data_IF_238826952025
#
_entry.id   IF_238826952025
#
_cell.length_a   1.000
_cell.length_b   1.000
_cell.length_c   1.000
_cell.angle_alpha   90.00
_cell.angle_beta   90.00
_cell.angle_gamma   90.00
#
_symmetry.space_group_name_H-M   'P 1'
#
loop_
_entity.id
_entity.type
_entity.pdbx_description
1 polymer ?
#
# COMPACT_ATOMS: atom_id res chain seq x y z
N UNK A 1 -20.03 26.42 -4.68
CA UNK A 1 -20.05 24.97 -5.26
C UNK A 1 -18.99 24.74 -4.27
N UNK A 2 -18.58 23.00 -3.75
CA UNK A 2 -17.50 22.32 -3.48
C UNK A 2 -16.89 22.26 -4.61
N UNK A 3 -15.42 22.31 -4.24
CA UNK A 3 -14.48 22.05 -5.64
C UNK A 3 -14.28 20.23 -5.81
N UNK A 4 -14.71 19.67 -6.74
CA UNK A 4 -14.61 18.42 -6.65
C UNK A 4 -13.32 17.53 -6.39
N UNK A 5 -12.44 17.05 -4.99
CA UNK A 5 -11.76 16.68 -4.20
C UNK A 5 -11.32 15.49 -5.63
N UNK A 6 -9.65 16.28 -5.63
CA UNK A 6 -9.11 15.14 -6.54
C UNK A 6 -8.92 13.82 -6.19
N UNK A 7 -8.97 12.72 -7.19
CA UNK A 7 -9.21 11.29 -6.78
C UNK A 7 -8.03 10.71 -6.15
N UNK A 8 -8.46 10.46 -4.97
CA UNK A 8 -7.37 9.45 -3.99
C UNK A 8 -7.43 10.07 -2.34
N UNK A 9 -6.41 9.29 -1.81
CA UNK A 9 -5.62 9.49 -0.67
C UNK A 9 -5.25 10.69 -0.70
N UNK A 10 -4.96 11.32 0.37
CA UNK A 10 -3.79 12.82 0.19
C UNK A 10 -3.00 11.97 1.46
N UNK A 11 -1.39 12.35 1.58
CA UNK A 11 -0.87 11.77 2.04
C UNK A 11 -1.07 11.84 3.73
N UNK A 12 -2.12 13.01 3.97
CA UNK A 12 -2.42 12.41 5.32
C UNK A 12 -3.08 11.71 5.74
N UNK A 13 -4.04 11.39 5.19
CA UNK A 13 -4.99 10.45 4.83
C UNK A 13 -4.53 9.35 5.14
N UNK A 14 -3.37 8.91 4.32
CA UNK A 14 -2.97 7.60 3.93
C UNK A 14 -2.12 7.23 5.44
N UNK A 15 -1.97 8.27 6.22
CA UNK A 15 -0.93 8.69 7.62
C UNK A 15 -1.70 8.18 8.49
N UNK A 16 -3.12 8.84 8.38
CA UNK A 16 -4.38 9.04 9.60
C UNK A 16 -4.74 7.09 9.44
N UNK A 17 -5.09 6.49 8.35
CA UNK A 17 -5.03 5.43 8.23
C UNK A 17 -4.00 4.38 8.54
N UNK A 18 -2.62 4.33 8.38
CA UNK A 18 -1.26 3.49 9.05
C UNK A 18 -1.26 3.92 10.57
N UNK A 19 -2.33 5.28 11.53
CA UNK A 19 -2.49 5.45 12.61
C UNK A 19 -2.93 3.97 13.58
N UNK A 20 -3.73 3.09 12.74
CA UNK A 20 -4.78 2.07 12.85
C UNK A 20 -3.24 0.88 13.36
N UNK A 21 -2.66 0.73 12.31
CA UNK A 21 -1.15 -0.34 12.24
C UNK A 21 -0.85 -0.64 13.45
N UNK A 22 -0.50 -2.39 14.15
CA UNK A 22 -0.36 -2.86 14.99
C UNK A 22 0.84 -2.65 15.36
N UNK A 23 1.52 -2.07 16.05
CA UNK A 23 2.96 -2.02 16.73
C UNK A 23 3.48 -2.47 17.74
N UNK A 24 4.51 -2.97 18.32
CA UNK A 24 5.27 -3.79 19.69
C UNK A 24 5.54 -2.32 20.30
N UNK A 25 5.03 -2.52 21.92
CA UNK A 25 5.83 -1.29 22.89
C UNK A 25 5.91 -2.25 24.36
N UNK A 26 6.62 -1.32 25.19
CA UNK A 26 6.79 -2.30 26.26
C UNK A 26 6.46 -1.03 27.09
N UNK A 27 5.47 -1.01 28.27
CA UNK A 27 4.94 -0.19 29.01
C UNK A 27 6.01 0.16 30.27
N UNK A 28 6.45 1.26 30.50
CA UNK A 28 6.91 1.58 31.68
C UNK A 28 6.34 1.44 32.96
N UNK A 29 4.94 2.04 33.24
CA UNK A 29 4.73 2.00 34.07
C UNK A 29 3.22 1.01 33.99
N UNK A 30 2.58 0.33 34.81
CA UNK A 30 1.37 -0.28 35.23
C UNK A 30 0.24 0.63 34.70
N UNK A 31 -1.04 0.29 33.37
CA UNK A 31 -1.65 0.82 33.01
C UNK A 31 -2.46 0.07 32.98
N UNK A 32 -3.90 0.57 33.55
CA UNK A 32 -5.48 -0.15 33.61
C UNK A 32 -5.76 0.10 32.42
N UNK A 33 -6.66 -0.96 32.30
CA UNK A 33 -7.56 -1.28 31.00
C UNK A 33 -8.64 0.41 30.42
N UNK A 34 -7.81 0.41 29.38
CA UNK A 34 -9.37 1.16 28.50
C UNK A 34 -10.51 1.14 28.14
N UNK A 35 -11.62 1.44 28.14
CA UNK A 35 -13.08 1.06 27.51
C UNK A 35 -12.89 1.99 26.38
N UNK A 36 -12.81 1.68 25.35
CA UNK A 36 -12.56 2.23 23.93
C UNK A 36 -14.06 1.86 23.06
N UNK A 37 -14.50 2.76 22.41
CA UNK A 37 -15.73 2.17 20.95
C UNK A 37 -15.20 0.92 20.60
N UNK A 38 -13.76 0.97 20.20
CA UNK A 38 -13.66 -0.93 19.55
C UNK A 38 -13.24 -1.64 20.78
N UNK A 39 -13.87 -1.67 21.91
CA UNK A 39 -13.64 -2.61 23.18
C UNK A 39 -12.66 -2.49 23.92
N UNK A 40 -12.33 -2.78 25.23
CA UNK A 40 -12.00 -2.82 26.42
C UNK A 40 -10.36 -3.46 25.69
N UNK A 41 -9.38 -2.36 25.92
CA UNK A 41 -7.70 -2.73 25.78
C UNK A 41 -7.50 -3.74 27.02
N UNK A 42 -6.49 -4.27 26.75
CA UNK A 42 -5.66 -5.33 27.78
C UNK A 42 -4.88 -4.12 28.66
N UNK A 43 -4.65 -4.07 30.19
CA UNK A 43 -3.93 -3.68 31.44
C UNK A 43 -2.69 -4.06 30.83
N UNK A 44 -1.72 -2.67 30.48
CA UNK A 44 -0.41 -2.70 30.29
C UNK A 44 0.33 -3.02 31.03
N UNK A 45 1.25 -3.69 30.95
CA UNK A 45 2.26 -4.20 33.07
C UNK A 45 3.38 -4.52 32.70
N UNK A 46 4.29 -3.57 33.15
CA UNK A 46 6.08 -3.62 32.70
C UNK A 46 6.51 -4.77 32.82
N UNK A 47 7.71 -5.16 32.76
CA UNK A 47 8.03 -4.67 31.39
C UNK A 47 7.86 -5.71 30.36
N UNK A 48 6.17 -5.79 29.95
CA UNK A 48 5.78 -7.60 29.20
C UNK A 48 5.44 -7.02 27.84
N UNK A 49 5.74 -6.96 26.84
CA UNK A 49 5.89 -6.85 25.57
C UNK A 49 4.81 -6.96 25.27
N UNK A 50 3.71 -5.35 24.50
CA UNK A 50 2.24 -5.42 24.33
C UNK A 50 1.93 -4.68 23.14
N UNK A 51 0.83 -5.49 21.78
CA UNK A 51 0.67 -5.07 20.73
C UNK A 51 -0.15 -3.82 21.30
N UNK A 52 -0.41 -2.67 20.46
CA UNK A 52 -1.08 -1.85 20.37
C UNK A 52 -1.55 -1.20 18.82
N UNK A 53 -2.42 -0.58 18.55
CA UNK A 53 -2.38 0.61 17.53
C UNK A 53 -1.28 1.55 17.50
N UNK A 54 -1.08 2.27 16.54
CA UNK A 54 0.50 2.67 16.56
C UNK A 54 -0.29 4.03 17.31
N UNK A 55 -1.44 4.78 16.93
CA UNK A 55 -1.69 5.96 17.24
C UNK A 55 -1.51 5.94 18.76
N UNK A 56 -1.86 5.21 19.31
CA UNK A 56 -1.96 4.82 20.92
C UNK A 56 -0.51 5.25 21.38
N UNK A 57 -0.17 3.62 21.14
CA UNK A 57 1.84 3.84 20.85
C UNK A 57 2.20 4.73 20.88
N UNK A 58 2.22 6.01 19.93
CA UNK A 58 2.75 7.42 19.83
C UNK A 58 2.19 8.48 20.90
N UNK A 59 1.08 8.16 21.12
CA UNK A 59 0.28 8.89 22.53
C UNK A 59 0.83 8.00 24.23
N UNK A 60 1.65 7.08 24.36
CA UNK A 60 2.00 6.43 25.60
C UNK A 60 3.74 7.01 24.96
N UNK A 61 4.01 7.37 24.33
CA UNK A 61 5.65 6.87 24.14
C UNK A 61 5.92 8.93 24.47
N UNK A 62 4.81 9.81 23.76
CA UNK A 62 4.90 11.75 23.73
C UNK A 62 4.60 11.46 25.59
N UNK A 63 4.05 10.78 26.26
CA UNK A 63 3.83 10.76 27.60
C UNK A 63 5.23 10.50 28.58
N UNK A 64 6.22 9.68 28.07
CA UNK A 64 7.43 8.81 28.52
C UNK A 64 6.91 7.78 29.07
N UNK A 65 5.53 7.36 28.57
CA UNK A 65 5.01 5.95 29.40
C UNK A 65 5.20 4.60 29.17
N UNK A 66 5.71 4.92 27.84
CA UNK A 66 6.04 3.59 26.73
C UNK A 66 7.13 3.73 25.95
N UNK A 67 7.68 2.72 25.62
CA UNK A 67 8.95 3.21 24.57
C UNK A 67 8.41 1.81 23.47
N UNK A 68 8.76 2.09 22.26
CA UNK A 68 8.69 1.57 21.27
C UNK A 68 9.49 0.56 20.63
N UNK A 69 8.77 -0.51 20.03
CA UNK A 69 10.60 -1.42 19.69
C UNK A 69 9.82 -1.34 18.34
N UNK A 70 10.97 -0.95 17.16
CA UNK A 70 11.22 -0.69 15.53
C UNK A 70 10.49 -1.88 15.60
N UNK A 71 10.17 -1.74 14.42
CA UNK A 71 9.54 -3.62 13.82
C UNK A 71 10.87 -4.02 12.83
N UNK A 72 11.49 -5.02 12.90
CA UNK A 72 12.50 -5.48 12.05
C UNK A 72 13.14 -5.27 11.02
N UNK A 73 12.02 -4.93 9.81
CA UNK A 73 12.66 -4.33 8.79
C UNK A 73 12.95 -3.00 8.86
N UNK A 74 12.56 -1.89 10.23
CA UNK A 74 13.69 -0.97 9.81
C UNK A 74 14.60 -0.80 10.85
N UNK A 75 15.45 -1.84 10.80
CA UNK A 75 17.00 -1.91 11.32
C UNK A 75 17.88 -1.78 10.22
N UNK A 76 18.91 -1.17 10.12
CA UNK A 76 19.95 -0.74 9.31
C UNK A 76 20.24 -1.59 7.96
N UNK A 77 20.75 -2.84 9.10
CA UNK A 77 20.89 -3.95 8.43
C UNK A 77 20.21 -4.79 7.85
N UNK A 78 18.63 -4.36 7.86
CA UNK A 78 17.40 -5.46 6.85
C UNK A 78 17.55 -4.17 5.73
N UNK A 79 17.25 -2.34 6.39
CA UNK A 79 17.32 -1.87 5.01
C UNK A 79 18.01 -1.71 4.11
N UNK A 80 19.33 -1.87 4.50
CA UNK A 80 20.58 -2.15 3.16
C UNK A 80 19.87 -3.66 2.40
N UNK A 81 19.68 -4.53 3.27
CA UNK A 81 19.49 -5.94 2.19
C UNK A 81 18.00 -5.69 1.62
N UNK A 82 16.90 -4.66 2.16
CA UNK A 82 15.80 -4.41 1.41
C UNK A 82 16.10 -3.81 0.33
N UNK A 83 17.03 -2.21 -0.11
CA UNK A 83 17.50 -2.00 -0.67
C UNK A 83 18.45 -2.67 -2.07
N UNK A 84 19.12 -3.59 -1.53
CA UNK A 84 20.03 -4.66 -2.30
C UNK A 84 19.35 -5.26 -3.50
N UNK A 85 18.05 -5.92 -2.33
CA UNK A 85 16.92 -6.50 -3.28
C UNK A 85 15.94 -6.06 -3.96
N UNK A 86 15.50 -4.53 -3.67
CA UNK A 86 14.87 -3.72 -4.40
C UNK A 86 15.42 -3.32 -5.77
N UNK A 87 16.86 -3.08 -5.51
CA UNK A 87 18.01 -2.77 -6.40
C UNK A 87 18.35 -3.87 -7.39
N UNK A 88 18.74 -4.89 -7.15
CA UNK A 88 19.61 -5.95 -7.90
C UNK A 88 18.86 -7.54 -7.99
N UNK A 89 17.82 -7.84 -7.60
CA UNK A 89 16.68 -9.22 -7.37
C UNK A 89 15.91 -8.80 -8.17
N UNK A 90 14.74 -7.10 -7.78
CA UNK A 90 13.87 -6.82 -8.43
C UNK A 90 14.28 -5.74 -9.09
N UNK A 91 14.79 -5.72 -10.34
CA UNK A 91 15.33 -3.96 -10.87
C UNK A 91 14.21 -4.05 -11.35
N UNK A 92 13.03 -4.54 -12.26
CA UNK A 92 11.57 -3.89 -13.23
C UNK A 92 10.45 -4.17 -12.47
N UNK A 93 10.23 -4.65 -10.94
CA UNK A 93 9.37 -4.97 -10.18
C UNK A 93 9.58 -4.83 -8.80
N UNK A 94 8.26 -4.82 -8.03
CA UNK A 94 8.72 -4.45 -6.99
C UNK A 94 8.97 -6.11 -5.84
N UNK A 95 9.99 -5.64 -5.02
CA UNK A 95 9.80 -6.71 -3.48
C UNK A 95 8.71 -7.40 -3.25
N UNK A 96 8.40 -8.55 -2.80
CA UNK A 96 6.87 -9.26 -1.89
C UNK A 96 6.45 -8.70 -0.97
N UNK A 97 6.00 -7.87 -0.54
CA UNK A 97 5.18 -8.31 0.90
C UNK A 97 5.19 -9.35 1.55
N UNK A 98 5.48 -8.71 3.42
CA UNK A 98 5.80 -9.51 3.68
C UNK A 98 4.74 -10.86 4.20
N UNK A 99 5.02 -12.39 4.39
CA UNK A 99 4.10 -13.27 4.76
C UNK A 99 3.30 -12.96 5.85
N UNK A 100 1.94 -12.93 5.40
CA UNK A 100 1.52 -12.53 6.90
C UNK A 100 0.30 -13.57 7.22
N UNK A 101 0.06 -14.52 8.56
CA UNK A 101 -0.68 -15.65 8.76
C UNK A 101 -2.11 -14.91 8.23
N UNK A 102 -2.69 -15.35 7.68
CA UNK A 102 -3.93 -15.02 7.58
C UNK A 102 -5.34 -15.32 8.59
N UNK A 103 -5.63 -14.13 9.47
CA UNK A 103 -6.42 -13.88 10.02
C UNK A 103 -7.61 -14.17 10.08
N UNK A 104 -8.76 -14.85 10.79
CA UNK A 104 -9.92 -14.80 10.35
C UNK A 104 -10.34 -14.26 11.56
N UNK A 105 -11.30 -13.42 11.80
CA UNK A 105 -11.95 -12.61 12.32
C UNK A 105 -13.33 -12.70 12.11
N UNK A 106 -14.09 -12.68 13.36
CA UNK A 106 -15.46 -11.99 13.42
C UNK A 106 -16.09 -11.12 13.40
N UNK A 107 -16.61 -10.30 12.63
CA UNK A 107 -17.53 -8.80 12.68
C UNK A 107 -18.94 -9.28 14.30
N UNK A 108 -19.56 -7.98 14.15
CA UNK A 108 -20.60 -7.68 15.42
C UNK A 108 -21.30 -8.76 15.36
N UNK A 109 -21.98 -9.29 13.87
CA UNK A 109 -22.76 -10.43 13.93
C UNK A 109 -22.59 -11.83 13.82
N UNK A 110 -21.27 -12.14 13.97
CA UNK A 110 -20.70 -13.18 14.23
C UNK A 110 -20.12 -13.71 12.52
N UNK A 111 -20.28 -13.05 11.55
CA UNK A 111 -19.48 -12.99 10.24
C UNK A 111 -18.28 -13.31 10.14
N UNK A 112 -17.37 -14.15 9.90
CA UNK A 112 -15.96 -14.10 9.54
C UNK A 112 -16.19 -13.19 8.08
N UNK A 113 -14.96 -13.04 8.79
CA UNK A 113 -13.47 -11.86 8.13
C UNK A 113 -12.59 -12.09 7.95
N UNK A 114 -11.53 -12.02 7.00
CA UNK A 114 -9.79 -11.74 6.88
C UNK A 114 -9.68 -10.55 6.98
N UNK A 115 -8.54 -10.40 8.46
CA UNK A 115 -7.97 -9.00 8.59
C UNK A 115 -7.04 -8.84 7.27
N UNK A 116 -7.05 -7.58 7.22
CA UNK A 116 -6.15 -7.29 6.27
C UNK A 116 -5.13 -5.74 7.05
N UNK A 117 -4.01 -5.01 6.80
CA UNK A 117 -3.54 -3.91 6.76
C UNK A 117 -4.99 -2.87 6.80
N UNK A 118 -4.90 -2.25 8.06
CA UNK A 118 -3.90 -2.15 8.91
C UNK A 118 -4.20 -2.81 10.41
N UNK A 119 -5.09 -3.95 10.04
CA UNK A 119 -5.56 -4.78 11.40
C UNK A 119 -4.67 -5.56 11.16
N UNK A 120 -3.50 -5.82 10.98
CA UNK A 120 -2.71 -7.18 11.01
C UNK A 120 -1.65 -6.93 11.84
N UNK A 121 -0.80 -7.89 11.99
CA UNK A 121 0.53 -7.38 13.08
C UNK A 121 1.82 -7.18 11.93
N UNK A 122 1.95 -6.69 10.43
CA UNK A 122 2.82 -6.62 9.87
C UNK A 122 3.86 -5.75 9.89
N UNK A 123 3.95 -5.10 11.09
CA UNK A 123 4.70 -4.03 11.64
C UNK A 123 4.74 -4.14 13.55
N UNK A 124 4.81 -5.53 13.77
CA UNK A 124 5.28 -5.68 14.73
C UNK A 124 6.70 -6.15 14.79
N UNK A 125 7.63 -6.95 16.62
CA UNK A 125 8.57 -7.41 16.66
C UNK A 125 8.69 -8.60 15.78
N UNK A 126 8.19 -9.45 15.65
CA UNK A 126 7.64 -10.59 15.17
C UNK A 126 7.31 -10.81 13.51
N UNK A 127 7.50 -9.69 12.59
CA UNK A 127 7.10 -9.51 11.17
C UNK A 127 8.37 -10.30 10.50
N UNK A 128 8.82 -10.03 9.14
CA UNK A 128 9.43 -10.39 8.26
C UNK A 128 10.51 -8.96 8.75
N UNK A 129 11.68 -9.59 8.73
CA UNK A 129 13.12 -8.68 8.77
C UNK A 129 12.87 -7.90 7.50
N UNK A 130 12.93 -8.49 6.17
CA UNK A 130 13.76 -8.33 5.12
C UNK A 130 12.73 -7.64 3.54
N UNK A 131 11.21 -7.63 4.50
CA UNK A 131 10.18 -7.65 3.77
C UNK A 131 9.19 -6.22 4.21
N UNK A 132 9.04 -5.44 3.14
CA UNK A 132 8.68 -4.02 3.30
C UNK A 132 6.96 -4.14 3.33
N UNK A 133 5.93 -3.84 5.10
CA UNK A 133 4.98 -3.73 4.97
C UNK A 133 3.79 -2.76 4.21
N UNK A 134 2.53 -2.58 4.13
CA UNK A 134 1.72 -1.93 3.18
C UNK A 134 1.68 -0.47 3.69
N UNK A 135 2.28 -0.36 5.16
CA UNK A 135 1.86 1.27 5.16
C UNK A 135 3.65 1.53 5.93
N UNK A 136 4.93 1.07 5.40
CA UNK A 136 5.84 0.98 5.50
C UNK A 136 6.56 2.78 5.53
N UNK A 137 6.74 3.56 4.49
CA UNK A 137 6.82 4.89 4.54
C UNK A 137 5.91 5.74 5.45
N UNK A 138 4.89 5.87 5.79
CA UNK A 138 4.13 6.59 6.66
C UNK A 138 4.74 6.14 8.51
N UNK A 139 4.63 4.94 8.20
CA UNK A 139 4.85 4.32 9.63
C UNK A 139 6.34 4.91 10.18
N UNK A 140 7.22 4.41 9.11
CA UNK A 140 8.73 5.03 9.36
C UNK A 140 8.61 6.61 9.57
N UNK A 141 8.11 7.18 8.87
CA UNK A 141 8.02 8.81 9.30
C UNK A 141 7.61 9.19 10.60
N UNK A 142 6.00 8.66 10.97
CA UNK A 142 5.70 8.73 12.61
C UNK A 142 6.54 8.32 13.28
N UNK A 143 7.50 6.92 13.53
CA UNK A 143 8.11 6.68 14.35
C UNK A 143 9.29 7.58 14.58
N UNK A 144 10.19 7.97 13.30
CA UNK A 144 10.96 8.62 12.99
C UNK A 144 10.93 10.26 13.86
N UNK A 145 9.83 10.83 13.90
CA UNK A 145 9.10 12.12 14.74
C UNK A 145 9.39 11.23 16.06
N UNK A 146 8.32 10.68 16.49
CA UNK A 146 7.85 10.42 17.35
C UNK A 146 8.51 9.90 18.43
N UNK A 147 9.45 8.87 17.90
CA UNK A 147 10.02 7.54 18.92
C UNK A 147 11.63 7.49 18.59
N UNK A 148 12.53 8.79 18.20
CA UNK A 148 13.59 8.79 17.47
C UNK A 148 14.65 7.98 18.32
N UNK A 149 14.45 8.21 19.94
CA UNK A 149 15.32 8.10 20.56
C UNK A 149 15.04 6.50 21.02
N UNK A 150 14.33 5.88 20.33
CA UNK A 150 13.83 3.88 20.19
C UNK A 150 15.07 3.43 18.99
N UNK A 151 15.13 4.26 18.23
CA UNK A 151 15.38 3.94 16.70
C UNK A 151 16.94 4.13 16.92
N UNK A 152 17.70 3.20 16.52
CA UNK A 152 19.52 3.17 16.47
C UNK A 152 20.10 4.31 15.02
N UNK A 153 20.67 4.87 15.15
CA UNK A 153 21.61 5.39 13.91
C UNK A 153 20.27 6.31 13.28
N UNK A 154 19.15 7.06 13.36
CA UNK A 154 18.27 7.35 13.09
C UNK A 154 17.85 8.38 12.03
N UNK A 155 19.11 9.33 11.45
CA UNK A 155 19.51 9.65 10.35
C UNK A 155 20.50 8.47 9.21
N UNK A 156 20.59 7.67 9.02
CA UNK A 156 21.02 6.70 8.05
C UNK A 156 19.81 5.95 7.74
N UNK A 157 18.69 5.46 9.11
CA UNK A 157 17.31 5.24 8.37
C UNK A 157 16.71 5.79 7.65
N UNK A 158 16.60 7.33 8.37
CA UNK A 158 15.86 8.39 7.15
C UNK A 158 16.37 8.35 5.76
N UNK A 159 18.14 8.28 5.37
CA UNK A 159 18.77 8.16 4.25
C UNK A 159 18.39 6.71 3.46
N UNK A 160 18.00 5.50 4.18
CA UNK A 160 18.07 4.56 3.28
C UNK A 160 16.77 3.95 2.94
N UNK A 161 15.58 5.03 3.81
CA UNK A 161 14.01 5.03 3.49
C UNK A 161 13.75 5.60 2.13
N UNK A 162 15.07 6.68 2.03
CA UNK A 162 14.92 7.78 1.12
C UNK A 162 15.18 7.22 -0.14
N UNK A 163 16.44 6.19 -0.21
CA UNK A 163 17.21 5.31 -0.95
C UNK A 163 15.79 4.69 -1.67
N UNK A 164 15.38 3.60 -1.18
CA UNK A 164 14.44 3.00 -1.10
C UNK A 164 13.30 3.34 -1.89
N UNK A 165 12.43 4.68 -1.51
CA UNK A 165 11.49 5.31 -1.91
C UNK A 165 11.74 5.86 -3.30
N UNK A 166 13.28 6.20 -3.77
CA UNK A 166 13.56 6.53 -5.14
C UNK A 166 13.30 5.69 -5.73
N UNK A 167 14.40 4.45 -5.39
CA UNK A 167 14.34 3.30 -6.25
C UNK A 167 12.58 2.83 -6.64
N UNK A 168 11.98 2.74 -5.59
CA UNK A 168 10.34 2.29 -5.74
C UNK A 168 9.85 3.26 -6.55
N UNK A 169 9.32 4.37 -6.76
CA UNK A 169 9.13 5.60 -7.51
C UNK A 169 9.44 5.56 -8.69
N UNK A 170 10.94 5.02 -9.25
CA UNK A 170 10.78 5.31 -10.37
C UNK A 170 10.50 4.00 -11.03
N UNK A 171 10.63 2.50 -10.46
CA UNK A 171 9.52 1.75 -10.95
C UNK A 171 7.72 1.77 -11.02
N UNK A 172 7.60 2.61 -10.12
CA UNK A 172 6.33 3.26 -10.13
C UNK A 172 5.68 3.78 -11.40
N UNK A 173 7.03 4.55 -11.95
CA UNK A 173 6.76 5.66 -13.16
C UNK A 173 6.70 4.33 -14.56
N UNK A 174 8.11 3.80 -14.14
CA UNK A 174 8.45 2.46 -15.33
C UNK A 174 7.10 2.03 -15.59
N UNK A 175 6.20 1.60 -14.62
CA UNK A 175 5.30 0.54 -14.99
C UNK A 175 3.81 1.33 -15.99
N UNK A 176 4.05 2.84 -16.04
CA UNK A 176 3.08 3.20 -17.01
C UNK A 176 2.98 3.36 -17.59
N UNK A 177 4.76 2.57 -18.83
CA UNK A 177 5.00 2.60 -19.98
C UNK A 177 4.30 1.09 -20.54
N UNK A 178 3.94 0.92 -19.40
CA UNK A 178 3.47 -0.69 -20.08
C UNK A 178 2.15 -0.76 -19.33
N UNK A 179 1.17 0.24 -19.46
CA UNK A 179 -0.25 0.14 -19.69
C UNK A 179 -0.93 0.03 -20.92
N UNK A 180 -2.20 -0.94 -21.07
CA UNK A 180 -2.65 -0.98 -21.83
C UNK A 180 -4.14 -0.94 -21.72
N UNK A 181 -4.79 -0.20 -22.66
CA UNK A 181 -5.98 -0.15 -22.76
C UNK A 181 -7.21 -1.11 -23.14
N UNK A 182 -6.30 -2.36 -23.32
CA UNK A 182 -7.29 -3.28 -23.90
C UNK A 182 -7.75 -4.53 -22.84
N UNK A 183 -7.65 -3.85 -21.69
CA UNK A 183 -8.65 -4.28 -20.13
C UNK A 183 -7.76 -5.54 -19.54
N UNK A 184 -6.37 -5.71 -20.23
CA UNK A 184 -4.87 -6.78 -19.27
C UNK A 184 -4.92 -5.55 -17.72
N UNK A 185 -5.09 -6.64 -16.70
CA UNK A 185 -4.50 -5.94 -15.48
C UNK A 185 -3.46 -5.56 -14.82
N UNK A 186 -2.92 -4.47 -14.18
CA UNK A 186 -1.47 -4.46 -14.04
C UNK A 186 -1.70 -4.52 -12.40
N UNK A 187 -0.76 -6.22 -12.67
CA UNK A 187 -0.14 -6.45 -11.36
C UNK A 187 0.79 -5.42 -10.30
N UNK A 188 0.42 -4.96 -8.73
CA UNK A 188 1.17 -3.94 -8.18
C UNK A 188 1.68 -4.56 -6.67
N UNK A 189 1.67 -6.08 -6.98
CA UNK A 189 2.19 -7.06 -5.73
C UNK A 189 3.39 -5.99 -5.27
N UNK A 190 3.17 -5.42 -3.56
CA UNK A 190 4.50 -5.37 -2.93
C UNK A 190 4.40 -3.79 -3.14
N UNK A 191 3.23 -2.89 -3.54
CA UNK A 191 3.41 -1.43 -3.95
C UNK A 191 2.59 -1.09 -2.33
N UNK A 192 3.27 0.16 -1.82
CA UNK A 192 2.77 0.34 -0.55
C UNK A 192 1.78 1.15 -0.88
N UNK A 193 0.93 1.98 0.30
CA UNK A 193 -0.20 2.66 0.65
C UNK A 193 0.46 4.14 -0.40
N UNK A 194 1.36 4.76 -0.06
CA UNK A 194 2.11 5.71 -0.12
C UNK A 194 2.05 6.10 -1.84
N UNK A 195 3.12 4.79 -2.43
CA UNK A 195 3.10 4.86 -3.46
C UNK A 195 2.10 4.86 -4.65
N UNK A 196 0.98 3.98 -3.93
CA UNK A 196 -0.43 4.29 -4.54
C UNK A 196 -0.98 5.35 -4.21
N UNK A 197 -0.94 6.00 -3.38
CA UNK A 197 -1.53 7.20 -2.92
C UNK A 197 -1.04 8.41 -4.11
N UNK A 198 0.07 8.79 -4.47
CA UNK A 198 0.27 9.69 -5.04
C UNK A 198 0.45 8.95 -6.23
N UNK A 199 0.38 8.13 -6.46
CA UNK A 199 -0.23 7.79 -8.29
C UNK A 199 -1.04 7.30 -8.88
N UNK A 200 -1.95 7.03 -8.04
CA UNK A 200 -3.10 6.55 -8.22
C UNK A 200 -3.78 7.66 -9.17
N UNK A 201 -4.22 8.66 -9.26
CA UNK A 201 -4.73 9.41 -9.67
C UNK A 201 -4.77 10.07 -11.10
N UNK A 202 -2.97 10.05 -11.42
CA UNK A 202 -2.27 10.18 -12.49
C UNK A 202 -2.52 8.42 -13.78
N UNK A 203 -2.45 7.10 -12.80
CA UNK A 203 -2.42 6.07 -13.41
C UNK A 203 -3.93 5.82 -14.30
N UNK A 204 -4.86 6.60 -12.99
CA UNK A 204 -6.22 6.09 -13.31
C UNK A 204 -6.90 6.92 -14.88
N UNK A 205 -6.33 8.49 -14.69
CA UNK A 205 -6.72 9.28 -15.83
C UNK A 205 -5.58 8.24 -17.18
N UNK A 206 -4.48 7.80 -17.03
CA UNK A 206 -3.75 7.29 -18.50
C UNK A 206 -4.84 6.16 -18.83
N UNK A 207 -5.18 4.78 -17.40
CA UNK A 207 -5.95 4.30 -17.96
C UNK A 207 -7.03 4.05 -18.87
N UNK A 208 -7.76 5.68 -17.82
CA UNK A 208 -9.17 5.82 -18.80
C UNK A 208 -9.15 6.31 -19.66
N UNK A 209 -8.11 7.31 -20.62
CA UNK A 209 -7.98 7.72 -21.72
C UNK A 209 -7.56 6.88 -22.41
N UNK A 210 -6.68 5.65 -22.06
CA UNK A 210 -5.90 4.32 -23.26
C UNK A 210 -7.68 3.52 -23.43
N UNK A 211 -8.26 3.02 -22.55
CA UNK A 211 -9.69 2.65 -22.64
C UNK A 211 -10.63 3.02 -23.46
N UNK A 212 -10.82 4.83 -23.42
CA UNK A 212 -11.54 5.30 -24.40
C UNK A 212 -10.70 5.52 -26.11
N UNK A 213 -9.75 5.39 -26.14
CA UNK A 213 -9.23 5.14 -27.28
C UNK A 213 -8.78 3.63 -28.37
N UNK A 214 -9.07 2.65 -27.12
CA UNK A 214 -8.99 1.60 -27.89
C UNK A 214 -10.56 0.60 -27.91
N UNK A 215 -11.67 1.63 -27.18
CA UNK A 215 -12.91 1.13 -27.28
C UNK A 215 -13.27 1.89 -28.80
N UNK A 216 -12.75 3.29 -29.09
CA UNK A 216 -12.88 4.08 -30.20
C UNK A 216 -12.53 2.87 -31.74
N UNK A 217 -11.03 2.70 -31.60
CA UNK A 217 -10.90 1.68 -32.46
C UNK A 217 -11.10 0.62 -33.11
N UNK A 218 -11.85 0.00 -31.43
CA UNK A 218 -12.14 -1.46 -31.91
C UNK A 218 -13.93 -0.87 -32.78
N UNK A 219 -14.48 0.01 -32.14
CA UNK A 219 -15.58 0.43 -32.88
C UNK A 219 -15.13 1.26 -34.51
N UNK A 220 -14.13 1.54 -34.56
CA UNK A 220 -14.21 2.13 -36.00
C UNK A 220 -13.54 0.83 -36.75
N UNK A 221 -13.10 0.10 -36.28
CA UNK A 221 -12.84 -1.51 -36.65
C UNK A 221 -14.24 -2.23 -37.44
N UNK A 222 -15.18 -2.18 -36.30
CA UNK A 222 -16.22 -3.08 -36.65
C UNK A 222 -17.24 -2.44 -37.74
N UNK A 223 -17.42 -1.03 -37.65
CA UNK A 223 -18.18 -0.13 -38.68
C UNK A 223 -17.40 -0.27 -39.96
N UNK A 224 -15.73 -0.52 -40.49
CA UNK A 224 -15.15 -1.05 -41.95
C UNK A 224 -15.74 -2.22 -42.21
N UNK A 225 -15.53 -3.50 -41.28
CA UNK A 225 -15.60 -4.97 -41.66
C UNK A 225 -17.23 -4.79 -41.69
N UNK A 226 -18.40 -3.97 -41.56
CA UNK A 226 -19.72 -4.06 -41.69
C UNK A 226 -19.67 -3.52 -43.01
N UNK A 227 -18.94 -2.47 -43.67
CA UNK A 227 -19.04 -1.56 -44.38
C UNK A 227 -18.32 -2.13 -45.68
N UNK A 228 -17.54 -3.24 -45.44
CA UNK A 228 -17.03 -4.35 -46.45
C UNK A 228 -17.74 -5.01 -46.45
N UNK A 229 -18.71 -5.81 -45.71
CA UNK A 229 -19.38 -6.84 -45.86
C UNK A 229 -20.93 -6.12 -46.95
N UNK A 230 -20.92 -5.41 -46.44
CA UNK A 230 -21.98 -4.83 -47.36
C UNK A 230 -22.00 -4.41 -48.42
N UNK A 231 -20.76 -3.96 -48.99
CA UNK A 231 -20.29 -3.79 -50.21
C UNK A 231 -20.22 -5.22 -50.98
N UNK A 232 -19.62 -6.15 -50.28
CA UNK A 232 -19.81 -7.18 -50.97
C UNK A 232 -20.80 -8.09 -51.41
N UNK A 233 -22.12 -7.88 -50.52
CA UNK A 233 -23.33 -7.98 -50.97
C UNK A 233 -23.63 -7.20 -51.72
N UNK A 234 -23.48 -5.97 -52.25
CA UNK A 234 -24.28 -5.56 -53.25
C UNK A 234 -23.28 -6.38 -54.78
N UNK A 235 -22.28 -6.21 -54.87
CA UNK A 235 -21.57 -6.92 -55.92
C UNK A 235 -22.15 -8.38 -56.24
N UNK A 236 -22.44 -9.14 -55.16
CA UNK A 236 -22.84 -10.84 -55.43
C UNK A 236 -24.34 -10.31 -55.81
N UNK A 237 -25.09 -9.62 -55.45
CA UNK A 237 -26.56 -9.08 -55.88
C UNK A 237 -26.49 -8.46 -57.70
N UNK A 238 -25.40 -7.98 -57.83
CA UNK A 238 -25.50 -7.09 -58.86
C UNK A 238 -24.72 -8.32 -59.97
N UNK A 239 -23.91 -9.33 -59.85
CA UNK A 239 -23.74 -10.83 -60.80
C UNK A 239 -24.67 -11.43 -60.89
N UNK A 240 -25.70 -11.74 -59.90
CA UNK A 240 -26.82 -12.48 -60.25
C UNK A 240 -27.94 -12.06 -61.12
N UNK A 241 -27.87 -10.85 -61.67
CA UNK A 241 -28.87 -9.97 -62.39
C UNK A 241 -28.47 -10.07 -63.93
N UNK A 242 -27.42 -10.59 -64.15
CA UNK A 242 -27.02 -10.75 -65.87
C UNK A 242 -26.68 -11.99 -66.50
#
# INVERSE_FOLDING_TARGET
>A
MAFPHPSGLLPTEVAFLCEMEQITIIPRQRLDRLDLLGGPTKPLIPPQRTTLPLWLAILLKRQRRANIIPPPWLYIENLEEILDIETRHFTDTFSPAPQIPVTRQTDHSGKPFYASPPFVGSCTVNTAPTALPYHWYELSEMLLEAATDDVSEPDRVRQLLRDIREVRLAKMRKEVDQLSGDGEGTRLDGVGAMEISESRGFVTGVMDGLRKLDASREQARREREEEERENRRYDDDDDEMT
#
